data_IF_775371641412
#
_entry.id   IF_775371641412
#
_cell.length_a   1.000
_cell.length_b   1.000
_cell.length_c   1.000
_cell.angle_alpha   90.00
_cell.angle_beta   90.00
_cell.angle_gamma   90.00
#
_symmetry.space_group_name_H-M   'P 1'
#
loop_
_entity.id
_entity.type
_entity.pdbx_description
1 polymer ?
#
# COMPACT_ATOMS: atom_id res chain seq x y z
N UNK A 1 24.46 -11.58 -18.41
CA UNK A 1 23.25 -10.14 -18.41
C UNK A 1 22.03 -10.18 -17.24
N UNK A 2 21.95 -9.38 -17.22
CA UNK A 2 20.64 -9.46 -16.34
C UNK A 2 19.49 -9.70 -17.30
N UNK A 3 20.15 -8.97 -18.49
CA UNK A 3 18.73 -9.34 -19.24
C UNK A 3 17.90 -10.83 -19.77
N UNK A 4 19.29 -11.77 -19.44
CA UNK A 4 19.13 -13.24 -19.31
C UNK A 4 17.91 -13.94 -18.98
N UNK A 5 17.60 -13.36 -17.55
CA UNK A 5 16.24 -13.29 -16.77
C UNK A 5 14.96 -12.97 -17.26
N UNK A 6 15.22 -11.66 -17.81
CA UNK A 6 13.66 -11.24 -17.93
C UNK A 6 13.54 -11.27 -19.61
N UNK A 7 12.19 -11.70 -19.65
CA UNK A 7 11.78 -11.82 -21.23
C UNK A 7 11.38 -10.61 -21.87
N UNK A 8 11.37 -10.41 -22.83
CA UNK A 8 11.02 -9.45 -23.64
C UNK A 8 9.91 -8.81 -23.93
N UNK A 9 9.05 -7.59 -23.42
CA UNK A 9 8.11 -7.22 -23.13
C UNK A 9 7.58 -7.07 -24.83
N UNK A 10 6.25 -7.42 -24.62
CA UNK A 10 5.42 -7.62 -25.72
C UNK A 10 4.74 -6.36 -25.97
N UNK A 11 4.55 -6.17 -27.27
CA UNK A 11 4.10 -4.77 -28.09
C UNK A 11 2.53 -4.54 -27.32
N UNK A 12 1.44 -5.41 -26.60
CA UNK A 12 0.69 -5.63 -25.95
C UNK A 12 1.44 -4.53 -24.30
N UNK A 13 2.17 -5.24 -23.60
CA UNK A 13 3.03 -4.32 -22.83
C UNK A 13 3.33 -3.26 -23.12
N UNK A 14 4.36 -3.15 -23.99
CA UNK A 14 4.81 -1.73 -24.16
C UNK A 14 3.69 -0.64 -24.61
N UNK A 15 2.23 -1.03 -24.74
CA UNK A 15 1.50 0.02 -25.31
C UNK A 15 0.51 0.29 -23.98
N UNK A 16 0.45 -0.56 -23.41
CA UNK A 16 -0.33 -0.66 -21.67
C UNK A 16 0.44 0.30 -21.16
N UNK A 17 2.08 0.50 -21.23
CA UNK A 17 3.01 1.36 -19.96
C UNK A 17 3.29 2.51 -20.67
N UNK A 18 3.02 2.79 -22.16
CA UNK A 18 3.52 3.92 -22.87
C UNK A 18 2.72 5.09 -21.88
N UNK A 19 3.58 6.15 -22.02
CA UNK A 19 4.15 6.93 -22.72
C UNK A 19 5.99 6.05 -22.25
N UNK A 20 6.10 5.62 -20.78
CA UNK A 20 6.81 4.70 -20.33
C UNK A 20 7.42 3.67 -21.21
N UNK A 21 9.32 3.63 -20.83
CA UNK A 21 9.13 2.32 -21.92
C UNK A 21 9.76 1.21 -20.49
N UNK A 22 9.13 0.20 -21.04
CA UNK A 22 9.64 -1.16 -19.82
C UNK A 22 11.04 -1.18 -19.38
N UNK A 23 11.74 -0.92 -18.57
CA UNK A 23 12.97 -1.24 -18.07
C UNK A 23 13.28 -2.70 -17.52
N UNK A 24 12.69 -3.22 -17.06
CA UNK A 24 12.73 -4.56 -16.44
C UNK A 24 10.89 -5.17 -16.41
N UNK A 25 11.15 -6.64 -17.07
CA UNK A 25 9.72 -6.53 -16.98
C UNK A 25 8.95 -7.83 -15.99
N UNK A 26 8.99 -7.24 -14.99
CA UNK A 26 8.83 -7.52 -13.52
C UNK A 26 7.44 -8.89 -13.53
N UNK A 27 6.34 -8.51 -14.39
CA UNK A 27 5.58 -8.95 -13.93
C UNK A 27 5.25 -10.82 -14.77
N UNK A 28 6.61 -10.66 -15.71
CA UNK A 28 6.67 -12.50 -16.26
C UNK A 28 7.04 -12.95 -15.37
N UNK A 29 7.89 -12.20 -14.46
CA UNK A 29 9.08 -12.66 -13.52
C UNK A 29 7.92 -14.05 -12.78
N UNK A 30 8.04 -15.35 -12.67
CA UNK A 30 7.39 -16.41 -11.96
C UNK A 30 8.46 -17.39 -10.92
N UNK A 31 9.52 -17.41 -10.89
CA UNK A 31 10.81 -17.64 -10.58
C UNK A 31 10.99 -16.95 -9.13
N UNK A 32 11.38 -17.58 -7.87
CA UNK A 32 10.55 -18.62 -7.36
C UNK A 32 9.21 -18.82 -7.12
N UNK A 33 8.51 -17.17 -7.30
CA UNK A 33 6.91 -16.99 -7.37
C UNK A 33 6.63 -15.76 -8.17
N UNK A 34 5.50 -15.35 -8.55
CA UNK A 34 5.43 -14.55 -9.04
C UNK A 34 5.56 -12.75 -8.22
N UNK A 35 6.62 -12.24 -9.12
CA UNK A 35 7.15 -10.97 -8.32
C UNK A 35 6.46 -9.90 -8.02
N UNK A 36 5.28 -9.86 -9.12
CA UNK A 36 4.69 -8.61 -9.06
C UNK A 36 2.86 -9.17 -8.75
N UNK A 37 2.32 -8.75 -7.70
CA UNK A 37 1.20 -9.68 -7.55
C UNK A 37 0.09 -9.16 -8.24
N UNK A 38 -1.15 -10.23 -9.30
CA UNK A 38 -2.08 -10.59 -10.29
C UNK A 38 -3.19 -10.06 -9.56
N UNK A 39 -3.48 -10.07 -8.33
CA UNK A 39 -4.49 -9.78 -7.82
C UNK A 39 -4.39 -8.78 -6.69
N UNK A 40 -4.96 -8.05 -6.28
CA UNK A 40 -4.78 -7.37 -4.57
C UNK A 40 -5.81 -7.16 -3.86
N UNK A 41 -5.43 -7.34 -2.78
CA UNK A 41 -6.19 -6.60 -1.47
C UNK A 41 -6.96 -5.46 -1.41
N UNK A 42 -8.00 -5.03 -1.24
CA UNK A 42 -8.33 -3.45 -1.17
C UNK A 42 -9.55 -3.72 0.17
N UNK A 43 -9.68 -3.12 1.15
CA UNK A 43 -10.58 -2.95 2.31
C UNK A 43 -10.39 -1.35 2.40
N UNK A 44 -11.91 -1.16 3.26
CA UNK A 44 -12.16 0.44 3.94
C UNK A 44 -12.92 -0.28 5.47
N UNK A 45 -12.55 0.55 6.15
CA UNK A 45 -12.85 0.80 7.45
C UNK A 45 -13.74 1.96 8.41
N UNK A 46 -15.04 1.76 8.78
CA UNK A 46 -15.61 3.25 9.01
C UNK A 46 -15.77 2.81 10.81
N UNK A 47 -14.84 4.28 11.67
CA UNK A 47 -14.91 4.36 12.77
C UNK A 47 -15.07 5.67 12.89
N UNK A 48 -16.44 6.00 13.51
CA UNK A 48 -16.91 7.25 14.14
C UNK A 48 -17.42 8.24 12.50
N UNK A 49 -15.92 9.15 12.39
CA UNK A 49 -16.09 10.08 11.24
C UNK A 49 -14.68 9.91 10.63
N UNK A 50 -14.11 8.87 10.87
CA UNK A 50 -13.02 8.07 10.33
C UNK A 50 -12.81 7.22 9.19
N UNK A 51 -12.34 7.46 7.90
CA UNK A 51 -12.43 6.29 7.19
C UNK A 51 -11.26 6.01 6.89
N UNK A 52 -10.92 4.44 7.20
CA UNK A 52 -9.41 4.05 6.80
C UNK A 52 -9.46 3.12 5.49
N UNK A 53 -8.96 3.74 4.60
CA UNK A 53 -8.58 3.32 3.06
C UNK A 53 -7.28 2.28 2.89
N UNK A 54 -7.28 0.55 2.87
CA UNK A 54 -6.05 -0.03 3.07
C UNK A 54 -5.95 -0.25 1.58
N UNK A 55 -4.47 -0.11 1.42
CA UNK A 55 -4.43 -0.24 -0.07
C UNK A 55 -2.82 -1.04 -0.20
N UNK A 56 -1.90 -1.75 -0.95
CA UNK A 56 -0.81 -2.46 -0.98
C UNK A 56 0.11 -1.78 -1.86
N UNK A 57 -0.24 -0.59 -2.08
CA UNK A 57 1.00 0.17 -2.59
C UNK A 57 1.00 2.20 -2.01
N UNK A 58 2.44 2.13 -2.73
CA UNK A 58 3.04 3.46 -2.56
C UNK A 58 1.97 4.56 -3.34
N UNK A 59 1.08 5.50 -2.95
CA UNK A 59 0.39 6.53 -3.49
C UNK A 59 1.48 7.55 -3.10
N UNK A 60 1.72 8.72 -4.52
CA UNK A 60 2.51 9.81 -4.17
C UNK A 60 1.48 10.30 -3.76
N UNK A 61 1.86 11.79 -3.24
CA UNK A 61 0.81 12.67 -2.66
C UNK A 61 -0.42 13.25 -3.19
N UNK A 62 -0.25 13.44 -4.56
CA UNK A 62 -1.35 13.97 -5.67
C UNK A 62 -2.14 12.74 -5.79
N UNK A 63 -1.95 11.45 -6.25
CA UNK A 63 -2.52 10.66 -6.21
C UNK A 63 -3.60 9.89 -4.75
N UNK A 64 -2.91 9.75 -3.63
CA UNK A 64 -3.73 10.29 -2.51
C UNK A 64 -4.46 11.22 -2.43
N UNK A 65 -4.15 12.33 -2.46
CA UNK A 65 -4.94 13.32 -2.52
C UNK A 65 -6.71 12.94 -3.23
N UNK A 66 -5.99 13.10 -4.91
CA UNK A 66 -7.40 12.26 -5.50
C UNK A 66 -8.05 11.31 -5.08
N UNK A 67 -7.42 10.19 -4.84
CA UNK A 67 -7.81 8.78 -3.99
C UNK A 67 -9.39 9.18 -2.65
N UNK A 68 -8.54 9.90 -1.59
CA UNK A 68 -9.29 10.59 -0.62
C UNK A 68 -10.35 11.13 -0.77
N UNK A 69 -10.15 12.66 -2.04
CA UNK A 69 -11.28 13.15 -2.35
C UNK A 69 -12.26 12.18 -3.15
N UNK A 70 -12.31 11.25 -3.52
CA UNK A 70 -13.21 10.76 -4.67
C UNK A 70 -14.21 9.81 -3.57
N UNK A 71 -13.27 8.90 -2.75
CA UNK A 71 -14.10 8.29 -1.93
C UNK A 71 -14.63 9.40 -0.98
N UNK A 72 -13.75 10.43 -0.07
CA UNK A 72 -14.91 11.56 0.62
C UNK A 72 -16.49 11.76 0.48
N UNK A 73 -16.42 11.84 -1.49
CA UNK A 73 -17.81 12.72 -1.88
C UNK A 73 -18.45 11.14 -1.77
N UNK A 74 -18.56 10.04 -1.77
CA UNK A 74 -19.31 9.28 -1.71
C UNK A 74 -19.92 9.00 0.06
N UNK A 75 -18.96 8.96 1.14
CA UNK A 75 -18.76 8.15 2.40
C UNK A 75 -19.23 9.93 3.07
N UNK A 76 -19.25 10.73 2.75
CA UNK A 76 -19.65 11.96 3.33
C UNK A 76 -21.43 11.97 4.01
N UNK A 77 -22.35 11.48 3.18
CA UNK A 77 -23.87 11.84 3.34
C UNK A 77 -23.66 10.55 4.41
N UNK A 78 -23.22 9.48 5.02
CA UNK A 78 -23.36 8.70 5.93
C UNK A 78 -22.92 9.38 7.15
N UNK A 79 -22.51 10.28 7.33
CA UNK A 79 -22.32 11.34 8.51
C UNK A 79 -23.91 11.91 8.84
N UNK A 80 -23.64 12.21 10.19
CA UNK A 80 -24.69 13.55 10.54
C UNK A 80 -24.14 15.07 10.20
N UNK A 81 -25.22 15.46 10.34
CA UNK A 81 -25.21 17.29 9.84
C UNK A 81 -24.19 17.83 10.59
N UNK A 82 -23.03 18.56 10.00
CA UNK A 82 -22.34 19.28 10.45
C UNK A 82 -21.00 18.14 10.40
N UNK A 83 -21.06 16.96 10.82
CA UNK A 83 -19.58 16.25 10.66
C UNK A 83 -19.03 16.23 9.63
N UNK A 84 -17.19 16.20 9.58
CA UNK A 84 -17.02 16.16 8.85
C UNK A 84 -16.17 14.68 8.28
N UNK A 85 -16.28 13.79 7.12
CA UNK A 85 -15.79 12.61 6.81
C UNK A 85 -14.11 12.57 6.79
N UNK A 86 -13.12 11.89 7.71
CA UNK A 86 -12.11 11.88 7.53
C UNK A 86 -11.29 11.04 6.89
N UNK A 87 -11.15 11.19 5.59
CA UNK A 87 -10.54 9.62 4.59
C UNK A 87 -8.79 9.53 5.18
N UNK A 88 -8.25 7.95 5.48
CA UNK A 88 -6.83 8.13 5.56
C UNK A 88 -6.54 6.86 4.72
N UNK A 89 -5.60 7.31 4.15
CA UNK A 89 -4.92 5.84 3.22
C UNK A 89 -4.08 5.45 4.27
N UNK A 90 -4.13 4.11 4.72
CA UNK A 90 -3.09 2.77 4.81
C UNK A 90 -1.81 2.46 4.02
N UNK A 91 -1.21 3.19 3.21
CA UNK A 91 -0.68 2.52 2.27
C UNK A 91 0.13 0.72 2.58
N UNK A 92 0.51 0.35 1.97
CA UNK A 92 1.11 -1.02 2.35
C UNK A 92 0.44 -1.73 2.84
N UNK A 93 -0.38 -1.95 2.83
CA UNK A 93 -1.16 -2.77 3.76
C UNK A 93 -1.43 -3.83 3.06
N UNK A 94 -1.36 -5.39 3.30
CA UNK A 94 -1.73 -6.92 3.32
C UNK A 94 -0.67 -7.47 1.98
N UNK A 95 -0.43 -6.55 1.39
CA UNK A 95 0.58 -6.68 0.44
C UNK A 95 1.41 -5.52 -0.11
N UNK A 96 1.81 -6.09 -1.53
CA UNK A 96 2.83 -4.40 -1.67
C UNK A 96 2.89 -4.85 -3.47
N UNK A 97 2.02 -3.42 -4.05
CA UNK A 97 1.90 -3.51 -5.58
C UNK A 97 2.40 -2.19 -6.22
N UNK A 98 3.83 -2.32 -5.48
CA UNK A 98 4.74 -0.96 -6.17
C UNK A 98 4.19 0.40 -5.87
N UNK A 99 3.96 1.49 -6.90
CA UNK A 99 3.84 3.06 -6.56
C UNK A 99 2.54 2.79 -7.77
N UNK A 100 1.79 4.14 -7.09
CA UNK A 100 0.80 4.76 -7.62
C UNK A 100 0.55 6.48 -8.42
N UNK A 101 0.64 6.64 -8.95
CA UNK A 101 0.80 7.83 -9.70
C UNK A 101 -0.61 8.64 -10.23
N UNK A 102 -0.21 10.22 -10.19
CA UNK A 102 -1.65 10.69 -10.86
C UNK A 102 -0.84 10.27 -12.64
N UNK A 103 -1.53 10.62 -13.71
CA UNK A 103 -1.39 10.56 -15.16
C UNK A 103 -0.24 11.71 -15.32
N UNK A 104 -0.33 12.44 -14.90
CA UNK A 104 0.71 13.75 -14.87
C UNK A 104 1.48 12.92 -14.56
N UNK A 105 1.80 13.01 -13.39
CA UNK A 105 3.54 12.35 -12.61
C UNK A 105 3.83 11.19 -13.18
N UNK A 106 3.04 10.26 -14.05
CA UNK A 106 3.27 9.19 -14.91
C UNK A 106 3.98 9.68 -15.98
N UNK A 107 3.78 10.61 -16.61
CA UNK A 107 4.26 11.40 -17.88
C UNK A 107 6.31 11.63 -17.67
N UNK A 108 5.84 12.48 -16.32
CA UNK A 108 7.59 13.12 -16.05
C UNK A 108 8.38 11.87 -15.62
N UNK A 109 8.25 10.13 -15.53
CA UNK A 109 9.35 9.46 -15.78
C UNK A 109 10.12 9.66 -14.71
N UNK A 110 10.01 10.02 -13.14
CA UNK A 110 10.59 10.10 -12.26
C UNK A 110 10.71 8.67 -11.67
N UNK A 111 10.86 8.76 -10.21
CA UNK A 111 11.46 7.18 -9.51
C UNK A 111 9.91 6.78 -9.18
N UNK A 112 8.63 7.32 -8.72
CA UNK A 112 7.50 7.50 -8.35
C UNK A 112 7.11 6.68 -9.86
N UNK A 113 7.04 7.39 -10.88
CA UNK A 113 7.00 6.81 -12.52
C UNK A 113 7.04 6.19 -12.85
N UNK A 114 8.32 5.88 -12.35
CA UNK A 114 9.25 4.40 -13.32
C UNK A 114 8.72 3.33 -12.20
N UNK A 115 8.24 3.34 -11.21
CA UNK A 115 7.98 2.38 -10.24
C UNK A 115 6.62 2.03 -10.29
N UNK A 116 5.44 2.57 -10.78
CA UNK A 116 4.27 2.81 -11.20
C UNK A 116 4.12 1.28 -12.52
N UNK A 117 4.80 0.35 -12.06
CA UNK A 117 4.19 -0.97 -12.96
C UNK A 117 2.98 -1.22 -13.93
N UNK A 118 2.12 -1.01 -13.11
CA UNK A 118 0.66 -1.45 -14.13
C UNK A 118 0.40 -0.48 -14.84
N UNK A 119 0.89 0.29 -15.30
CA UNK A 119 0.91 1.93 -16.10
C UNK A 119 -0.14 3.18 -15.93
N UNK A 120 -0.22 4.08 -16.93
CA UNK A 120 -0.67 4.93 -16.66
C UNK A 120 -1.86 5.40 -15.96
N UNK A 121 -3.12 4.17 -16.21
CA UNK A 121 -4.08 4.01 -15.18
C UNK A 121 -4.43 3.36 -14.13
N UNK A 122 -3.14 3.00 -13.39
CA UNK A 122 -3.14 2.50 -12.00
C UNK A 122 -4.07 3.21 -10.97
N UNK A 123 -3.74 4.67 -10.81
CA UNK A 123 -4.47 5.36 -9.96
C UNK A 123 -6.12 5.22 -10.39
N UNK A 124 -6.35 5.38 -11.42
CA UNK A 124 -7.76 5.53 -11.98
C UNK A 124 -8.59 3.83 -11.86
N UNK A 125 -7.96 2.78 -12.01
CA UNK A 125 -8.62 1.66 -11.67
C UNK A 125 -8.61 1.46 -9.65
N UNK A 126 -7.46 1.58 -9.10
CA UNK A 126 -7.45 2.06 -7.57
C UNK A 126 -9.00 2.92 -7.46
N UNK A 127 -9.06 3.98 -8.13
CA UNK A 127 -10.50 5.09 -7.28
C UNK A 127 -11.50 4.66 -8.32
N UNK A 128 -11.85 3.95 -8.99
CA UNK A 128 -12.86 3.11 -9.69
C UNK A 128 -13.28 2.00 -8.32
N UNK A 129 -12.37 1.17 -8.43
CA UNK A 129 -12.56 0.24 -6.87
C UNK A 129 -12.66 0.52 -5.60
N UNK A 130 -12.09 1.71 -5.26
CA UNK A 130 -12.34 2.52 -3.63
C UNK A 130 -14.08 3.15 -3.81
N UNK A 131 -14.30 3.57 -4.96
CA UNK A 131 -15.62 4.34 -5.10
C UNK A 131 -16.38 3.17 -4.91
N UNK A 132 -16.03 1.91 -5.79
CA UNK A 132 -17.40 0.54 -5.45
C UNK A 132 -17.35 0.14 -3.91
N UNK A 133 -16.18 -0.10 -3.62
CA UNK A 133 -16.72 -0.56 -1.92
C UNK A 133 -17.02 0.47 -1.18
N UNK A 134 -16.72 2.14 -1.47
CA UNK A 134 -17.43 3.11 -0.51
C UNK A 134 -18.60 3.15 -0.81
N UNK A 135 -19.27 2.72 -1.84
CA UNK A 135 -20.65 2.82 -2.20
C UNK A 135 -21.14 1.63 -1.75
N UNK A 136 -20.96 -0.11 -1.78
CA UNK A 136 -21.50 -0.78 -1.33
C UNK A 136 -21.11 -0.18 0.43
N UNK A 137 -20.28 -0.08 1.06
CA UNK A 137 -20.55 0.47 2.49
C UNK A 137 -21.84 1.61 3.08
N UNK A 138 -21.63 2.89 2.04
CA UNK A 138 -23.08 3.61 2.22
C UNK A 138 -24.50 2.57 1.78
N UNK A 139 -24.67 2.29 0.97
CA UNK A 139 -25.52 1.22 0.96
C UNK A 139 -25.85 -0.06 2.05
N UNK A 140 -24.73 -0.44 2.72
CA UNK A 140 -24.98 -1.33 3.81
C UNK A 140 -25.18 -3.12 3.28
N UNK A 141 -24.32 -2.82 1.76
CA UNK A 141 -24.26 -4.12 1.26
C UNK A 141 -23.07 -4.72 1.28
N UNK A 142 -23.14 -5.65 1.41
CA UNK A 142 -21.70 -6.59 0.99
C UNK A 142 -20.55 -6.33 -0.18
N UNK A 143 -19.47 -6.14 0.00
CA UNK A 143 -18.50 -5.72 -1.27
C UNK A 143 -18.01 -7.35 -1.37
N UNK A 144 -18.97 -7.96 -2.85
CA UNK A 144 -18.02 -9.18 -3.40
C UNK A 144 -16.95 -8.92 -4.00
N UNK A 145 -16.13 -10.15 -3.80
CA UNK A 145 -14.40 -10.37 -4.49
C UNK A 145 -14.82 -11.85 -4.96
N UNK A 146 -14.14 -11.78 -6.13
CA UNK A 146 -13.64 -12.92 -7.16
C UNK A 146 -13.02 -13.90 -6.82
N UNK A 147 -11.81 -13.18 -6.61
CA UNK A 147 -10.47 -13.92 -6.26
C UNK A 147 -9.73 -13.15 -5.30
N UNK A 148 -10.00 -14.06 -4.23
CA UNK A 148 -8.53 -13.33 -2.69
C UNK A 148 -7.26 -13.68 -3.53
N UNK A 149 -6.29 -13.00 -3.40
CA UNK A 149 -5.02 -12.62 -3.38
C UNK A 149 -4.58 -13.93 -2.81
N UNK A 150 -3.16 -14.20 -3.63
CA UNK A 150 -2.61 -15.55 -3.10
C UNK A 150 -1.82 -15.87 -1.75
N UNK A 151 -2.08 -16.30 -0.73
CA UNK A 151 -1.28 -16.48 0.52
C UNK A 151 -0.34 -17.34 0.38
N UNK A 152 0.63 -16.18 0.03
CA UNK A 152 2.19 -16.52 0.72
C UNK A 152 3.09 -16.64 1.55
N UNK A 153 2.48 -16.90 2.56
CA UNK A 153 3.03 -16.86 3.67
C UNK A 153 3.96 -18.08 4.17
N UNK A 154 3.84 -19.39 3.57
CA UNK A 154 4.87 -20.09 4.34
C UNK A 154 5.79 -20.89 2.73
N UNK A 155 5.20 -19.49 1.66
CA UNK A 155 5.89 -19.55 0.34
C UNK A 155 7.19 -19.25 -0.46
N UNK A 156 6.85 -17.93 0.55
CA UNK A 156 7.99 -16.98 0.28
C UNK A 156 9.64 -17.35 0.92
N UNK A 157 10.25 -17.11 0.34
CA UNK A 157 11.75 -17.48 0.38
C UNK A 157 12.67 -16.28 0.64
N UNK A 158 13.25 -16.04 1.89
CA UNK A 158 13.97 -15.26 2.88
C UNK A 158 15.26 -15.19 2.30
N UNK A 159 15.51 -14.27 1.54
CA UNK A 159 16.97 -13.81 1.09
C UNK A 159 17.62 -13.06 2.39
N UNK A 160 17.57 -12.53 2.95
CA UNK A 160 18.14 -11.65 3.54
C UNK A 160 18.53 -12.31 5.06
N UNK A 161 19.61 -12.03 5.39
CA UNK A 161 20.33 -12.68 6.77
C UNK A 161 19.63 -12.54 7.77
N UNK A 162 19.26 -13.47 8.71
CA UNK A 162 18.26 -13.45 10.20
C UNK A 162 19.06 -12.00 11.04
N UNK A 163 18.30 -11.23 11.59
CA UNK A 163 19.16 -10.19 12.34
C UNK A 163 19.62 -10.59 13.53
N UNK A 164 21.09 -10.44 13.62
CA UNK A 164 21.86 -11.17 14.42
C UNK A 164 22.79 -10.17 15.46
N UNK A 165 22.30 -8.60 15.36
CA UNK A 165 22.48 -8.37 16.22
C UNK A 165 21.46 -6.87 16.84
N UNK A 166 20.17 -7.60 17.13
CA UNK A 166 19.13 -6.94 17.66
C UNK A 166 19.02 -7.46 18.73
N UNK A 167 18.88 -6.85 20.26
CA UNK A 167 18.95 -7.11 21.32
C UNK A 167 17.72 -6.05 22.16
N UNK A 168 17.46 -6.60 23.11
CA UNK A 168 16.46 -6.17 23.88
C UNK A 168 17.55 -5.45 25.58
N UNK A 169 17.32 -4.12 26.05
CA UNK A 169 18.23 -3.79 26.67
C UNK A 169 18.13 -5.23 28.75
N UNK A 170 19.26 -5.11 28.63
CA UNK A 170 18.74 -6.33 30.80
C UNK A 170 17.85 -6.17 31.11
N UNK A 171 17.42 -7.02 31.57
CA UNK A 171 15.78 -6.54 32.10
C UNK A 171 14.59 -6.90 31.33
N UNK A 172 14.52 -6.65 29.96
CA UNK A 172 13.64 -6.07 29.21
C UNK A 172 13.03 -7.28 28.41
N UNK A 173 12.20 -6.98 27.64
CA UNK A 173 12.00 -8.12 26.48
C UNK A 173 11.55 -7.22 25.53
N UNK A 174 11.58 -7.74 24.07
CA UNK A 174 11.06 -7.31 23.32
C UNK A 174 9.65 -6.57 23.25
N UNK A 175 9.04 -5.55 22.66
CA UNK A 175 7.79 -5.06 22.84
C UNK A 175 7.46 -4.35 24.27
N UNK A 176 8.29 -4.48 25.49
CA UNK A 176 8.32 -3.61 26.29
C UNK A 176 8.54 -2.24 26.11
N UNK A 177 7.48 -1.61 27.10
CA UNK A 177 7.87 -0.33 27.27
C UNK A 177 8.71 0.24 28.40
N UNK A 178 9.82 1.07 27.88
CA UNK A 178 10.78 1.68 28.40
C UNK A 178 10.68 2.87 28.46
N UNK A 179 10.17 3.00 30.33
CA UNK A 179 9.94 4.32 31.00
C UNK A 179 11.37 4.95 30.85
N UNK A 180 11.29 6.05 30.66
CA UNK A 180 12.84 7.23 30.53
C UNK A 180 12.63 7.30 32.21
N UNK A 181 14.25 7.02 32.46
CA UNK A 181 14.00 7.49 33.80
C UNK A 181 14.07 9.36 34.69
N UNK A 182 13.58 10.10 33.51
CA UNK A 182 13.25 11.71 33.44
C UNK A 182 12.27 12.09 33.03
N UNK A 183 11.06 11.61 33.35
CA UNK A 183 9.68 12.20 33.32
C UNK A 183 9.67 13.64 34.19
N UNK A 184 10.50 14.31 33.91
CA UNK A 184 9.95 16.09 34.17
C UNK A 184 8.52 15.82 34.02
N UNK A 185 7.63 16.50 34.91
CA UNK A 185 5.87 16.64 34.19
C UNK A 185 5.84 17.77 33.23
N UNK A 186 7.03 18.48 32.57
CA UNK A 186 6.59 19.73 31.75
C UNK A 186 7.00 19.23 30.41
N UNK A 187 7.20 17.92 30.34
CA UNK A 187 7.61 17.39 28.78
C UNK A 187 6.34 16.58 28.46
N UNK A 188 5.69 15.86 27.04
CA UNK A 188 4.85 15.45 27.04
C UNK A 188 5.60 14.07 27.02
N UNK A 189 5.05 12.59 27.38
CA UNK A 189 5.43 11.96 27.87
C UNK A 189 5.41 10.96 26.37
N UNK A 190 7.16 10.57 25.90
CA UNK A 190 7.54 10.20 24.51
C UNK A 190 7.68 8.82 25.14
N UNK A 191 6.97 7.24 24.95
CA UNK A 191 7.29 6.03 25.10
C UNK A 191 8.29 5.82 23.93
N UNK A 192 9.09 5.22 24.21
CA UNK A 192 10.36 4.63 23.41
C UNK A 192 9.74 3.25 23.75
N UNK A 193 9.03 2.80 22.11
CA UNK A 193 8.74 1.71 21.75
C UNK A 193 10.33 0.78 21.23
N UNK A 194 10.88 0.12 21.95
CA UNK A 194 12.09 -0.95 21.59
C UNK A 194 11.06 -1.76 20.72
N UNK A 195 10.96 -1.78 19.30
CA UNK A 195 10.87 -2.73 18.58
C UNK A 195 11.84 -3.60 17.93
N UNK A 196 11.31 -5.25 17.99
CA UNK A 196 12.32 -5.96 17.29
C UNK A 196 11.75 -5.46 15.64
N UNK A 197 12.92 -4.76 14.94
CA UNK A 197 12.80 -4.82 13.34
C UNK A 197 12.83 -6.29 13.07
N UNK A 198 11.94 -7.06 13.34
CA UNK A 198 11.53 -8.12 12.62
C UNK A 198 11.13 -7.59 10.78
N UNK A 199 11.86 -6.88 10.02
CA UNK A 199 11.51 -7.01 8.63
C UNK A 199 11.20 -8.07 8.10
N UNK A 200 9.74 -8.11 8.00
CA UNK A 200 9.23 -8.94 6.91
C UNK A 200 10.04 -8.25 5.57
#
# INVERSE_FOLDING_TARGET
KVSDFLSEPTEREIACQAPKPILLNTGDITIPYEWDPTTIGLQMFKIGNIFIVSVPSEFTTMSGRRARKSVKKIVQDMLPEGEEAKIVIAGLSNGYSSYVTTLEEYQAQRYEAASTIFGPNTLAGYIQELSRIATDMVKGTETTTDLPPKDMQNEMVEMMPSVKFDRHPIGSKFGSIVEGKDVNTETPYKPTITSSSSVL
#
